data_IF_528235274055
#
_entry.id   IF_528235274055
#
_cell.length_a   1.000
_cell.length_b   1.000
_cell.length_c   1.000
_cell.angle_alpha   90.00
_cell.angle_beta   90.00
_cell.angle_gamma   90.00
#
_symmetry.space_group_name_H-M   'P 1'
#
loop_
_entity.id
_entity.type
_entity.pdbx_description
1 polymer ?
#
# COMPACT_ATOMS: atom_id res chain seq x y z
N UNK A 1 2.53 6.02 0.60
CA UNK A 1 3.57 6.88 0.23
C UNK A 1 4.09 7.97 1.38
N UNK A 2 4.68 7.50 2.35
CA UNK A 2 5.51 8.23 3.58
C UNK A 2 6.49 8.66 2.54
N UNK A 3 7.17 7.76 2.11
CA UNK A 3 8.59 8.31 1.54
C UNK A 3 7.86 8.89 0.05
N UNK A 4 7.47 8.49 -0.20
CA UNK A 4 7.11 9.49 -1.68
C UNK A 4 6.50 10.93 -1.22
N UNK A 5 6.11 10.70 0.18
CA UNK A 5 5.23 12.35 0.03
C UNK A 5 6.96 12.97 0.97
N UNK A 6 7.86 12.72 1.40
CA UNK A 6 8.59 13.03 1.74
C UNK A 6 9.40 13.59 0.63
N UNK A 7 9.88 13.14 -0.27
CA UNK A 7 10.58 13.34 -1.44
C UNK A 7 9.57 14.21 -2.03
N UNK A 8 8.68 14.18 -2.29
CA UNK A 8 7.79 15.03 -2.96
C UNK A 8 8.09 16.71 -2.41
N UNK A 9 7.55 16.85 -0.93
CA UNK A 9 7.93 17.86 0.07
C UNK A 9 9.35 18.61 -0.05
N UNK A 10 10.46 17.88 -0.38
CA UNK A 10 11.33 18.55 -0.31
C UNK A 10 12.01 18.72 -1.55
N UNK A 11 11.71 18.59 -2.12
CA UNK A 11 11.55 18.95 -3.90
C UNK A 11 11.02 20.14 -4.43
N UNK A 12 9.86 20.52 -3.94
CA UNK A 12 8.98 21.27 -4.46
C UNK A 12 9.47 23.01 -3.30
N UNK A 13 10.95 22.53 -2.40
CA UNK A 13 11.41 23.82 -1.77
C UNK A 13 10.38 24.17 -0.83
N UNK A 14 9.07 23.17 -0.15
CA UNK A 14 8.14 23.64 0.46
C UNK A 14 8.77 22.96 2.06
N UNK A 15 8.64 24.49 2.72
CA UNK A 15 8.68 23.90 4.70
C UNK A 15 7.51 23.87 4.64
N UNK A 16 7.16 22.74 4.71
CA UNK A 16 6.02 22.29 4.83
C UNK A 16 6.38 21.93 6.64
N UNK A 17 5.76 22.75 7.38
CA UNK A 17 6.51 22.10 8.62
C UNK A 17 5.68 21.23 9.06
N UNK A 18 5.43 19.87 8.18
CA UNK A 18 4.59 18.83 8.44
C UNK A 18 5.95 17.81 9.12
N UNK A 19 6.04 16.95 10.29
CA UNK A 19 7.05 16.12 10.72
C UNK A 19 6.64 15.11 10.11
N UNK A 20 6.39 14.55 8.66
CA UNK A 20 6.75 13.62 7.73
C UNK A 20 7.78 13.08 7.40
N UNK A 21 8.04 12.00 8.23
CA UNK A 21 9.22 11.25 8.51
C UNK A 21 8.89 10.07 7.31
N UNK A 22 9.60 9.50 6.15
CA UNK A 22 10.43 8.53 5.26
C UNK A 22 10.01 7.13 5.72
N UNK A 23 9.08 6.19 5.40
CA UNK A 23 8.98 4.56 6.19
C UNK A 23 10.18 3.70 6.34
N UNK A 24 11.45 4.68 5.61
CA UNK A 24 12.73 3.78 4.99
C UNK A 24 12.95 2.83 6.17
N UNK A 25 12.60 1.23 6.43
CA UNK A 25 12.91 0.61 7.36
C UNK A 25 13.42 -1.10 6.77
N UNK A 26 14.38 -1.63 7.22
CA UNK A 26 14.11 -2.94 6.90
C UNK A 26 13.06 -3.99 7.41
N UNK A 27 12.83 -4.44 6.30
CA UNK A 27 11.46 -5.63 6.15
C UNK A 27 11.80 -7.07 6.89
N UNK A 28 12.64 -7.23 6.89
CA UNK A 28 13.48 -8.97 6.73
C UNK A 28 12.98 -9.65 8.52
N UNK A 29 13.10 -8.67 9.29
CA UNK A 29 12.38 -8.87 10.59
C UNK A 29 10.87 -10.11 10.69
N UNK A 30 10.46 -9.15 10.20
CA UNK A 30 8.90 -9.13 10.40
C UNK A 30 8.57 -10.36 9.25
N UNK A 31 9.22 -10.39 7.96
CA UNK A 31 9.01 -11.61 6.82
C UNK A 31 9.50 -12.41 7.46
N UNK A 32 10.81 -12.93 8.44
CA UNK A 32 11.06 -14.15 9.26
C UNK A 32 10.33 -14.21 10.18
N UNK A 33 9.58 -13.82 11.01
CA UNK A 33 8.70 -13.89 12.37
C UNK A 33 7.40 -14.66 11.27
N UNK A 34 6.99 -13.83 10.09
CA UNK A 34 5.75 -14.63 9.88
C UNK A 34 6.00 -15.83 9.34
N UNK A 35 7.00 -16.02 8.51
CA UNK A 35 7.37 -17.46 8.05
C UNK A 35 7.57 -18.71 9.08
N UNK A 36 8.11 -18.06 10.45
CA UNK A 36 8.83 -18.78 11.53
C UNK A 36 7.33 -19.15 12.09
N UNK A 37 6.12 -18.15 12.28
CA UNK A 37 4.67 -19.00 12.47
C UNK A 37 3.94 -19.60 11.48
N UNK A 38 4.68 -20.19 10.41
CA UNK A 38 3.74 -20.96 9.69
C UNK A 38 3.20 -20.55 8.39
N UNK A 39 3.24 -19.17 8.58
CA UNK A 39 2.10 -18.33 7.38
C UNK A 39 2.63 -18.42 6.27
N UNK A 40 2.15 -18.92 4.97
CA UNK A 40 2.05 -19.25 3.53
C UNK A 40 1.58 -18.28 2.92
N UNK A 41 2.42 -17.08 2.72
CA UNK A 41 1.96 -15.94 1.87
C UNK A 41 1.67 -16.71 0.16
N UNK A 42 0.66 -16.12 -0.54
CA UNK A 42 0.71 -16.79 -1.72
C UNK A 42 1.56 -16.03 -2.53
N UNK A 43 1.56 -14.48 -2.09
CA UNK A 43 2.77 -13.14 -3.01
C UNK A 43 2.61 -12.23 -2.19
N UNK A 44 4.24 -11.69 -2.11
CA UNK A 44 4.09 -10.66 -0.77
C UNK A 44 4.92 -9.66 -1.73
N UNK A 45 4.85 -8.39 -1.63
CA UNK A 45 5.96 -7.32 -2.55
C UNK A 45 6.10 -6.63 -1.74
N UNK A 46 7.01 -5.73 -1.58
CA UNK A 46 7.16 -4.03 -1.17
C UNK A 46 6.88 -3.21 -1.87
N UNK A 47 6.14 -1.71 -1.51
CA UNK A 47 5.19 -1.49 -2.27
C UNK A 47 5.73 0.18 -2.63
N UNK A 48 6.71 -0.11 -3.43
CA UNK A 48 8.05 0.82 -3.78
C UNK A 48 7.87 1.56 -5.10
N UNK A 49 8.25 1.51 -5.89
CA UNK A 49 7.73 2.75 -7.80
C UNK A 49 6.45 2.00 -7.77
N UNK A 50 5.60 3.06 -7.85
CA UNK A 50 4.28 2.96 -8.26
C UNK A 50 3.12 2.83 -6.99
N UNK A 51 3.67 2.35 -5.77
CA UNK A 51 3.04 2.14 -4.50
C UNK A 51 2.27 1.21 -4.46
N UNK A 52 1.09 0.95 -3.51
CA UNK A 52 0.00 0.07 -3.17
C UNK A 52 -1.07 -0.15 -4.62
N UNK A 53 -0.77 0.92 -5.46
CA UNK A 53 -1.42 0.78 -6.98
C UNK A 53 -1.21 0.09 -7.54
N UNK A 54 0.12 -0.21 -7.89
CA UNK A 54 0.84 -0.83 -8.51
C UNK A 54 0.93 -2.28 -8.46
N UNK A 55 1.23 -2.30 -6.80
CA UNK A 55 1.34 -4.12 -6.34
C UNK A 55 0.38 -5.07 -6.58
N UNK A 56 -0.94 -4.03 -6.42
CA UNK A 56 -2.58 -4.74 -6.72
C UNK A 56 -2.78 -4.70 -7.86
N UNK A 57 -2.64 -3.70 -9.13
CA UNK A 57 -3.23 -3.68 -10.37
C UNK A 57 -2.25 -4.82 -10.71
N UNK A 58 -0.72 -4.93 -10.77
CA UNK A 58 0.15 -6.21 -11.25
C UNK A 58 -0.50 -7.67 -10.65
N UNK A 59 -0.70 -7.52 -9.62
CA UNK A 59 -1.17 -9.05 -8.82
C UNK A 59 -2.87 -9.22 -9.78
N UNK A 60 -3.59 -8.36 -9.55
CA UNK A 60 -4.97 -8.87 -11.10
C UNK A 60 -4.83 -9.10 -11.69
N UNK A 61 -4.16 -8.03 -12.61
CA UNK A 61 -3.69 -8.73 -14.51
C UNK A 61 -2.95 -10.00 -13.74
N UNK A 62 -1.81 -10.70 -13.42
CA UNK A 62 -1.20 -11.44 -13.22
C UNK A 62 -2.37 -12.89 -12.98
N UNK A 63 -2.35 -12.90 -11.91
CA UNK A 63 -3.49 -13.90 -11.39
C UNK A 63 -4.80 -13.83 -12.00
N UNK A 64 -5.36 -12.66 -12.96
CA UNK A 64 -6.56 -12.84 -13.77
C UNK A 64 -7.80 -12.83 -12.81
N UNK A 65 -7.56 -12.14 -11.60
CA UNK A 65 -8.80 -11.78 -10.23
C UNK A 65 -8.89 -10.48 -10.42
N UNK A 66 -10.11 -10.14 -9.78
CA UNK A 66 -10.40 -9.01 -9.45
C UNK A 66 -10.08 -8.59 -7.63
N UNK A 67 -9.81 -7.45 -7.35
CA UNK A 67 -8.95 -7.58 -5.97
C UNK A 67 -10.11 -6.09 -5.14
N UNK A 68 -10.16 -6.39 -4.45
CA UNK A 68 -11.58 -4.92 -3.97
C UNK A 68 -10.87 -5.31 -2.45
N UNK A 69 -10.81 -3.63 -2.49
CA UNK A 69 -10.26 -2.97 -1.57
C UNK A 69 -10.86 -2.27 -0.33
N UNK A 70 -10.73 -2.42 0.73
CA UNK A 70 -11.74 -1.41 1.79
C UNK A 70 -10.93 -0.12 1.97
N UNK A 71 -11.38 1.23 1.41
CA UNK A 71 -10.56 2.32 1.71
C UNK A 71 -10.44 3.17 3.27
N UNK A 72 -11.36 2.56 4.07
CA UNK A 72 -11.12 2.92 5.44
C UNK A 72 -10.20 1.81 5.92
N UNK A 73 -9.06 1.39 5.46
CA UNK A 73 -8.54 0.18 6.28
C UNK A 73 -7.12 0.53 5.32
N UNK A 74 -6.71 1.43 4.85
CA UNK A 74 -5.65 2.09 4.15
C UNK A 74 -5.53 3.21 4.97
N UNK A 75 -4.45 2.54 6.20
CA UNK A 75 -3.55 4.12 7.01
C UNK A 75 -2.83 4.99 6.01
N UNK A 76 -3.23 5.96 5.72
CA UNK A 76 -2.54 7.11 5.43
C UNK A 76 -2.55 8.08 6.53
N UNK A 77 -1.23 8.73 6.49
CA UNK A 77 -0.89 9.81 7.40
C UNK A 77 -1.20 11.35 7.02
N UNK A 78 -2.08 11.88 7.72
CA UNK A 78 -2.62 13.23 7.61
C UNK A 78 -1.92 14.19 6.91
N UNK A 79 -0.11 14.45 7.17
CA UNK A 79 0.89 14.63 6.15
C UNK A 79 1.00 14.65 4.74
N UNK A 80 0.86 13.07 4.88
CA UNK A 80 1.01 12.45 3.20
C UNK A 80 -0.85 12.74 2.65
N UNK A 81 -1.50 12.59 3.10
CA UNK A 81 -2.98 13.77 2.57
C UNK A 81 -2.62 15.07 1.91
N UNK A 82 -2.05 16.12 3.28
CA UNK A 82 -2.53 17.04 2.64
C UNK A 82 -1.26 17.41 1.13
N UNK A 83 -0.32 16.75 1.65
CA UNK A 83 0.71 17.07 0.39
C UNK A 83 -0.05 16.11 -1.10
N UNK A 84 -0.22 15.02 -1.05
CA UNK A 84 -1.50 14.63 -1.85
C UNK A 84 -1.99 15.51 -2.68
N UNK A 85 -3.20 16.28 -1.51
CA UNK A 85 -4.29 17.35 -2.11
C UNK A 85 -3.42 18.30 -2.58
N UNK A 86 -2.47 18.91 -1.97
CA UNK A 86 -2.02 20.52 -2.60
C UNK A 86 -1.34 19.64 -4.38
N UNK A 87 -0.97 18.65 -4.42
CA UNK A 87 -0.26 18.13 -5.88
C UNK A 87 -0.65 17.41 -6.46
N UNK A 88 -2.08 17.21 -6.46
CA UNK A 88 -3.10 16.23 -7.09
C UNK A 88 -2.30 14.71 -7.00
N UNK A 89 -2.12 14.07 -6.26
CA UNK A 89 -1.41 12.72 -5.97
C UNK A 89 -2.31 11.63 -5.42
N UNK A 90 -2.77 10.92 -5.87
CA UNK A 90 -3.23 9.85 -5.05
C UNK A 90 -1.90 9.26 -4.26
N UNK A 91 -2.57 8.91 -2.53
CA UNK A 91 -1.61 8.63 -1.68
C UNK A 91 -0.91 6.75 -2.04
N UNK A 92 -1.79 6.16 -2.78
CA UNK A 92 -1.77 4.69 -3.15
C UNK A 92 -0.66 4.55 -4.06
N UNK A 93 -0.38 5.90 -5.06
CA UNK A 93 0.30 5.77 -5.73
C UNK A 93 2.10 6.20 -5.90
N UNK A 94 2.03 6.81 -4.49
CA UNK A 94 3.53 7.77 -3.72
C UNK A 94 4.19 6.43 -3.14
N UNK A 95 5.67 6.07 -3.73
CA UNK A 95 6.30 5.10 -3.16
C UNK A 95 6.56 4.76 -1.73
N UNK A 96 7.04 3.41 -0.89
CA UNK A 96 6.93 3.58 0.17
C UNK A 96 8.25 2.63 0.49
N UNK A 97 9.09 2.69 1.31
CA UNK A 97 10.19 2.28 1.49
C UNK A 97 10.65 1.39 2.73
N UNK A 98 9.72 0.91 3.36
CA UNK A 98 9.11 -0.16 4.21
C UNK A 98 8.26 -0.48 4.99
N UNK A 99 7.76 -0.65 3.52
CA UNK A 99 5.67 -1.22 3.59
C UNK A 99 5.76 -2.64 2.53
N UNK A 100 5.17 -3.01 2.59
CA UNK A 100 5.12 -4.01 1.93
C UNK A 100 3.19 -4.52 1.88
N UNK A 101 3.15 -5.27 1.09
CA UNK A 101 1.77 -6.24 0.55
C UNK A 101 1.61 -7.39 0.57
N UNK A 102 1.03 -8.08 1.64
CA UNK A 102 0.95 -9.40 1.45
C UNK A 102 -0.56 -10.27 0.43
N UNK A 103 -0.66 -11.10 0.02
CA UNK A 103 -2.13 -12.02 0.19
C UNK A 103 -1.70 -13.42 0.92
N UNK A 104 -2.64 -13.92 1.68
CA UNK A 104 -2.14 -14.70 2.47
C UNK A 104 -4.05 -15.74 2.41
N UNK A 105 -3.76 -17.01 2.06
CA UNK A 105 -5.14 -17.70 2.63
C UNK A 105 -6.06 -17.02 3.54
N UNK A 106 -7.21 -16.69 3.66
CA UNK A 106 -8.46 -16.30 4.93
C UNK A 106 -8.05 -17.07 5.88
N UNK A 107 -7.73 -17.71 6.08
CA UNK A 107 -7.59 -19.03 7.61
C UNK A 107 -6.31 -18.68 8.49
N UNK A 108 -5.19 -17.96 7.39
CA UNK A 108 -4.16 -17.26 8.00
C UNK A 108 -4.19 -15.83 7.96
N UNK A 109 -5.35 -15.11 7.65
CA UNK A 109 -5.42 -13.47 7.75
C UNK A 109 -5.33 -13.00 9.06
N UNK A 110 -5.63 -13.41 10.16
CA UNK A 110 -5.63 -12.99 11.53
C UNK A 110 -4.65 -13.40 12.10
N UNK A 111 -3.85 -14.41 12.14
CA UNK A 111 -2.56 -14.97 12.62
C UNK A 111 -1.59 -14.06 11.92
N UNK A 112 -1.59 -13.75 10.64
CA UNK A 112 -0.69 -13.08 10.08
C UNK A 112 -0.91 -11.31 10.67
N UNK A 113 -1.92 -10.78 10.55
CA UNK A 113 -2.33 -9.25 10.86
C UNK A 113 -1.78 -9.22 12.50
N UNK A 114 -1.99 -10.68 13.05
CA UNK A 114 -1.57 -10.19 14.77
C UNK A 114 0.06 -9.75 14.82
N UNK A 115 0.79 -10.99 13.88
CA UNK A 115 2.13 -10.65 13.28
C UNK A 115 2.74 -9.33 13.30
N UNK A 116 1.92 -8.87 12.34
CA UNK A 116 2.51 -7.95 11.53
C UNK A 116 2.43 -6.40 12.71
N UNK A 117 1.37 -6.59 13.53
CA UNK A 117 1.26 -5.15 14.47
C UNK A 117 1.77 -5.61 15.73
N UNK A 118 3.04 -6.24 15.70
CA UNK A 118 3.57 -6.53 16.49
C UNK A 118 4.79 -5.25 16.22
N UNK A 119 5.34 -4.99 14.40
CA UNK A 119 6.30 -4.40 14.12
C UNK A 119 5.71 -2.96 13.78
N UNK A 120 4.63 -3.09 13.47
CA UNK A 120 3.62 -1.90 12.80
C UNK A 120 2.13 -1.92 13.31
N UNK A 121 1.77 -0.64 13.99
CA UNK A 121 0.44 -1.28 14.80
C UNK A 121 -0.56 -0.47 13.28
N UNK A 122 -0.27 0.30 12.13
CA UNK A 122 -1.14 0.35 11.38
C UNK A 122 -1.23 -0.85 10.30
N UNK A 123 -1.13 -2.48 10.76
CA UNK A 123 -0.91 -3.14 9.58
C UNK A 123 -2.19 -3.50 9.96
N UNK A 124 -3.19 -3.80 8.65
CA UNK A 124 -4.71 -3.88 8.48
C UNK A 124 -4.38 -4.88 7.23
N UNK A 125 -6.01 -5.79 7.34
CA UNK A 125 -6.34 -6.47 6.01
C UNK A 125 -7.41 -5.00 5.45
N UNK A 126 -6.62 -5.15 4.30
CA UNK A 126 -7.24 -4.09 3.27
C UNK A 126 -8.05 -4.23 2.64
N UNK A 127 -8.55 -5.44 2.41
CA UNK A 127 -8.86 -6.78 1.11
C UNK A 127 -9.06 -8.00 0.74
N UNK A 128 -9.88 -8.37 -0.14
CA UNK A 128 -9.99 -9.75 -0.42
C UNK A 128 -9.84 -9.72 -2.52
N UNK A 129 -9.23 -10.53 -2.42
CA UNK A 129 -9.54 -11.26 -3.72
C UNK A 129 -10.66 -11.75 -3.73
N UNK A 130 -10.93 -11.89 -5.10
CA UNK A 130 -12.78 -11.94 -5.82
C UNK A 130 -12.62 -12.90 -7.38
N UNK A 131 -13.49 -13.61 -7.62
CA UNK A 131 -13.27 -14.04 -9.01
C UNK A 131 -13.51 -12.99 -9.91
N UNK A 132 -12.50 -13.83 -11.35
CA UNK A 132 -12.53 -13.14 -12.12
C UNK A 132 -13.56 -12.33 -12.68
N UNK A 133 -13.95 -10.87 -12.88
CA UNK A 133 -14.72 -10.36 -13.68
C UNK A 133 -14.39 -9.42 -15.12
N UNK A 134 -12.90 -8.67 -14.50
CA UNK A 134 -12.52 -7.52 -15.09
C UNK A 134 -10.97 -7.26 -14.92
N UNK A 135 -10.46 -8.06 -14.01
CA UNK A 135 -8.71 -8.78 -13.89
C UNK A 135 -8.38 -7.28 -13.29
N UNK A 136 -9.21 -6.17 -12.46
CA UNK A 136 -8.96 -4.96 -12.22
C UNK A 136 -9.12 -4.77 -10.18
N UNK A 137 -9.20 -3.40 -9.84
CA UNK A 137 -8.83 -3.12 -8.47
C UNK A 137 -10.09 -2.39 -8.15
N UNK A 138 -10.75 -2.70 -7.40
CA UNK A 138 -11.76 -1.74 -7.10
C UNK A 138 -11.51 -1.60 -5.66
N UNK A 139 -11.64 0.39 -5.47
CA UNK A 139 -11.59 0.75 -4.09
C UNK A 139 -13.12 1.06 -4.15
N UNK A 140 -13.22 0.45 -2.29
CA UNK A 140 -14.51 0.98 -2.02
C UNK A 140 -14.41 1.39 -0.73
N UNK A 141 -15.10 2.71 -0.78
CA UNK A 141 -15.20 3.43 0.31
C UNK A 141 -16.36 3.11 1.52
N UNK A 142 -16.24 3.77 2.73
CA UNK A 142 -17.18 3.84 4.18
C UNK A 142 -18.49 4.01 3.60
N UNK A 143 -18.86 4.56 2.41
CA UNK A 143 -20.06 4.82 2.07
C UNK A 143 -20.87 3.49 0.98
N UNK A 144 -19.74 2.47 0.77
CA UNK A 144 -20.07 1.07 -0.25
C UNK A 144 -20.30 2.13 -2.03
N UNK A 145 -19.33 3.05 -2.20
CA UNK A 145 -19.06 3.85 -3.85
C UNK A 145 -17.85 3.23 -4.12
N UNK A 146 -17.79 2.45 -5.26
CA UNK A 146 -16.86 1.86 -5.66
C UNK A 146 -16.19 2.25 -6.83
N UNK A 147 -14.78 2.66 -6.86
CA UNK A 147 -14.21 3.20 -8.25
C UNK A 147 -13.05 2.22 -8.64
N UNK A 148 -12.32 2.02 -9.59
CA UNK A 148 -11.10 1.71 -9.66
C UNK A 148 -9.82 2.27 -9.57
N UNK A 149 -9.00 1.50 -8.42
CA UNK A 149 -8.00 2.01 -8.06
C UNK A 149 -6.66 1.54 -9.60
N UNK A 150 -6.98 2.90 -10.28
CA UNK A 150 -6.14 2.65 -11.66
C UNK A 150 -4.71 2.52 -11.38
N UNK A 151 -3.80 2.12 -12.28
CA UNK A 151 -2.70 1.66 -11.91
C UNK A 151 -1.97 3.12 -12.12
N UNK A 152 -0.97 3.30 -11.39
CA UNK A 152 0.16 4.48 -11.85
C UNK A 152 0.34 4.97 -13.39
N UNK A 153 0.08 6.43 -13.34
CA UNK A 153 0.55 7.18 -14.74
C UNK A 153 2.20 7.24 -15.15
N UNK A 154 2.58 6.20 -15.44
CA UNK A 154 4.37 6.33 -15.44
C UNK A 154 4.71 6.45 -14.23
N UNK A 155 6.28 6.62 -13.93
CA UNK A 155 7.09 8.07 -13.07
C UNK A 155 6.76 8.74 -12.36
N UNK A 156 5.60 9.10 -11.47
CA UNK A 156 5.45 10.19 -10.65
C UNK A 156 6.21 10.79 -10.44
N UNK A 157 7.96 10.37 -10.02
CA UNK A 157 8.63 11.36 -9.08
C UNK A 157 10.35 10.32 -9.87
N UNK A 158 10.57 11.26 -10.49
CA UNK A 158 12.03 10.82 -11.68
C UNK A 158 12.97 10.60 -10.20
N UNK A 159 13.26 9.47 -10.36
CA UNK A 159 14.90 9.26 -9.03
C UNK A 159 14.49 9.67 -7.66
N UNK A 160 12.97 8.62 -7.56
CA UNK A 160 12.02 8.80 -6.05
C UNK A 160 13.10 7.73 -4.99
N UNK A 161 13.55 6.76 -5.53
CA UNK A 161 14.18 5.54 -4.98
C UNK A 161 15.80 5.63 -5.27
#
# INVERSE_FOLDING_TARGET
GRHGGVVLAAREEFELGLDLKSDCKSLKEVVLKLFSAGIKPQTMRDATRGGLSAVLNEWAKFSKFDILVFEENIKVADEVMGVCELFGFEPYELANEGTFVMAVDEKQAEDALKILREFDKNAMIIGTVMEAKNECVIIENAYKSRRFLEPPKGELLPRIC
#
